data_IF_782024596395
#
_entry.id   IF_782024596395
#
_cell.length_a   1.000
_cell.length_b   1.000
_cell.length_c   1.000
_cell.angle_alpha   90.00
_cell.angle_beta   90.00
_cell.angle_gamma   90.00
#
_symmetry.space_group_name_H-M   'P 1'
#
loop_
_entity.id
_entity.type
_entity.pdbx_description
1 polymer ?
#
# COMPACT_ATOMS: atom_id res chain seq x y z
N UNK A 1 35.97 -18.63 -32.48
CA UNK A 1 36.00 -19.32 -31.76
C UNK A 1 35.63 -18.51 -30.56
N UNK A 2 36.12 -17.23 -30.11
CA UNK A 2 36.43 -16.49 -29.11
C UNK A 2 35.17 -15.36 -29.41
N UNK A 3 34.81 -14.84 -30.47
CA UNK A 3 33.27 -14.64 -30.42
C UNK A 3 32.53 -14.46 -30.44
N UNK A 4 31.83 -15.90 -30.53
CA UNK A 4 30.93 -16.57 -29.86
C UNK A 4 30.81 -16.63 -28.43
N UNK A 5 31.52 -16.88 -27.79
CA UNK A 5 31.66 -16.37 -26.07
C UNK A 5 31.06 -15.13 -25.56
N UNK A 6 31.43 -14.21 -26.14
CA UNK A 6 30.94 -12.53 -25.70
C UNK A 6 29.73 -12.38 -26.16
N UNK A 7 28.72 -13.27 -27.04
CA UNK A 7 27.50 -13.05 -27.47
C UNK A 7 26.82 -13.55 -26.73
N UNK A 8 27.09 -14.86 -25.88
CA UNK A 8 26.56 -14.95 -24.55
C UNK A 8 26.61 -14.51 -23.87
N UNK A 9 27.71 -13.99 -23.24
CA UNK A 9 27.93 -13.58 -21.75
C UNK A 9 26.95 -12.03 -22.05
N UNK A 10 26.82 -11.93 -23.31
CA UNK A 10 25.76 -10.00 -23.24
C UNK A 10 24.21 -10.31 -23.33
N UNK A 11 23.94 -11.72 -24.01
CA UNK A 11 22.33 -12.28 -24.05
C UNK A 11 22.46 -12.77 -22.48
N UNK A 12 22.85 -13.24 -21.59
CA UNK A 12 22.97 -13.72 -20.29
C UNK A 12 22.82 -12.23 -19.17
N UNK A 13 23.78 -11.47 -19.56
CA UNK A 13 23.89 -9.75 -18.36
C UNK A 13 22.62 -9.18 -18.88
N UNK A 14 21.99 -9.61 -19.86
CA UNK A 14 20.97 -8.62 -21.04
C UNK A 14 19.27 -9.24 -19.80
N UNK A 15 19.23 -10.81 -19.77
CA UNK A 15 18.43 -11.39 -19.89
C UNK A 15 18.66 -11.09 -17.66
N UNK A 16 19.68 -11.30 -16.80
CA UNK A 16 19.41 -10.67 -15.66
C UNK A 16 19.21 -9.82 -15.59
N UNK A 17 19.25 -8.62 -16.06
CA UNK A 17 18.91 -6.88 -15.96
C UNK A 17 17.24 -6.61 -16.10
N UNK A 18 16.98 -7.83 -17.12
CA UNK A 18 15.45 -8.16 -17.08
C UNK A 18 14.73 -8.53 -15.98
N UNK A 19 15.34 -9.60 -15.21
CA UNK A 19 14.59 -10.23 -14.26
C UNK A 19 14.72 -9.34 -13.09
N UNK A 20 15.46 -8.86 -13.03
CA UNK A 20 16.09 -8.12 -11.67
C UNK A 20 15.21 -6.45 -11.83
N UNK A 21 14.06 -6.56 -13.18
CA UNK A 21 13.15 -5.42 -13.00
C UNK A 21 11.86 -5.73 -12.65
N UNK A 22 11.55 -7.04 -12.13
CA UNK A 22 10.82 -6.80 -11.28
C UNK A 22 10.09 -5.86 -10.35
N UNK A 23 9.21 -4.83 -11.07
CA UNK A 23 8.33 -3.79 -10.23
C UNK A 23 8.35 -4.56 -8.76
N UNK A 24 8.92 -3.63 -7.28
CA UNK A 24 8.22 -4.00 -6.28
C UNK A 24 7.14 -3.49 -5.68
N UNK A 25 5.87 -3.41 -6.62
CA UNK A 25 4.76 -3.04 -6.82
C UNK A 25 4.10 -3.90 -5.46
N UNK A 26 3.16 -3.84 -4.98
CA UNK A 26 1.74 -4.68 -4.02
C UNK A 26 0.78 -4.13 -4.12
N UNK A 27 -0.48 -4.39 -3.25
CA UNK A 27 -1.34 -4.99 -2.98
C UNK A 27 -1.64 -4.14 -1.30
N UNK A 28 -2.19 -2.97 -0.89
CA UNK A 28 -2.13 -2.11 0.37
C UNK A 28 -3.80 -1.99 0.56
N UNK A 29 -4.17 -3.16 1.44
CA UNK A 29 -5.49 -3.69 1.88
C UNK A 29 -5.42 -3.04 3.32
N UNK A 30 -7.22 -2.53 3.79
CA UNK A 30 -7.62 -2.22 5.31
C UNK A 30 -9.09 -2.77 5.06
N UNK A 31 -9.65 -1.73 6.40
CA UNK A 31 -11.04 -1.71 6.54
C UNK A 31 -10.73 -0.26 7.50
N UNK A 32 -11.77 0.51 7.42
CA UNK A 32 -11.92 1.87 7.62
C UNK A 32 -13.23 1.74 8.43
N UNK A 33 -13.52 2.03 9.69
CA UNK A 33 -14.84 1.88 10.08
C UNK A 33 -15.11 3.47 11.36
N UNK A 34 -16.36 3.55 11.70
CA UNK A 34 -16.71 4.44 12.90
C UNK A 34 -17.15 3.49 13.87
N UNK A 35 -16.52 3.27 15.01
CA UNK A 35 -16.83 2.48 15.85
C UNK A 35 -17.67 1.53 15.56
N UNK A 36 -16.98 0.74 14.62
CA UNK A 36 -17.24 -0.61 14.36
C UNK A 36 -18.08 -0.66 13.16
N UNK A 37 -19.03 0.55 13.07
CA UNK A 37 -20.01 0.87 11.62
C UNK A 37 -18.40 1.09 10.53
N UNK A 38 -18.72 0.34 9.11
CA UNK A 38 -17.70 0.88 8.14
C UNK A 38 -18.59 1.53 7.60
N UNK A 39 -17.00 2.61 7.00
CA UNK A 39 -17.25 3.77 6.03
C UNK A 39 -17.07 3.40 4.99
N UNK A 40 -18.26 3.32 4.21
CA UNK A 40 -18.52 3.17 2.33
C UNK A 40 -18.17 4.50 1.63
N UNK A 41 -17.48 4.52 0.56
CA UNK A 41 -17.14 5.85 -0.44
C UNK A 41 -16.01 6.48 -0.42
N UNK A 42 -15.32 6.13 1.10
CA UNK A 42 -14.09 7.29 1.38
C UNK A 42 -13.02 6.76 0.34
N UNK A 43 -12.48 8.09 0.02
CA UNK A 43 -11.67 8.41 -1.01
C UNK A 43 -10.10 8.13 0.24
N UNK A 44 -9.23 6.59 -0.29
CA UNK A 44 -8.50 6.19 0.01
C UNK A 44 -6.90 6.80 -0.84
N UNK A 45 -6.00 7.52 -0.88
CA UNK A 45 -5.06 7.79 -1.45
C UNK A 45 -3.60 7.42 -0.84
N UNK A 46 -2.86 6.57 -1.52
CA UNK A 46 -1.47 6.54 -1.35
C UNK A 46 -0.54 7.50 -1.98
N UNK A 47 0.45 8.27 -1.22
CA UNK A 47 1.51 9.20 -2.12
C UNK A 47 3.08 8.75 -1.59
N UNK A 48 3.52 8.93 -2.64
CA UNK A 48 5.06 9.02 -2.04
C UNK A 48 5.60 10.18 -1.98
N UNK A 49 6.17 10.16 -0.56
CA UNK A 49 6.88 11.63 -0.21
C UNK A 49 7.63 12.58 -1.25
N UNK A 50 8.36 12.02 -2.16
CA UNK A 50 9.42 12.39 -2.84
C UNK A 50 8.86 13.16 -4.36
N UNK A 51 7.84 12.69 -4.47
CA UNK A 51 7.04 12.55 -5.98
C UNK A 51 5.80 13.27 -5.85
N UNK A 52 5.14 13.54 -7.11
CA UNK A 52 3.58 13.91 -7.11
C UNK A 52 2.85 12.41 -7.76
N UNK A 53 3.64 11.42 -7.66
CA UNK A 53 2.43 10.37 -8.34
C UNK A 53 1.57 9.26 -6.96
N UNK A 54 0.60 9.22 -7.74
CA UNK A 54 -0.63 8.69 -6.12
C UNK A 54 -1.22 7.71 -7.03
N UNK A 55 -1.86 6.65 -6.27
CA UNK A 55 -3.12 5.94 -6.35
C UNK A 55 -3.76 6.18 -5.57
N UNK A 56 -5.19 6.20 -5.69
CA UNK A 56 -6.27 6.27 -5.23
C UNK A 56 -7.73 5.21 -5.36
N UNK A 57 -8.39 4.94 -4.26
CA UNK A 57 -9.45 3.99 -4.51
C UNK A 57 -10.42 4.38 -3.63
N UNK A 58 -12.06 3.66 -3.29
CA UNK A 58 -12.96 4.05 -2.58
C UNK A 58 -13.07 2.84 -2.09
N UNK A 59 -13.31 2.98 -0.55
CA UNK A 59 -13.98 1.85 0.12
C UNK A 59 -15.53 1.52 -0.15
N UNK A 60 -15.28 0.77 -0.33
CA UNK A 60 -16.79 -0.36 -0.71
C UNK A 60 -17.82 -0.52 0.80
N UNK A 61 -19.02 -1.14 0.62
CA UNK A 61 -19.97 -1.12 1.44
C UNK A 61 -19.45 -2.28 2.87
N UNK A 62 -18.54 -2.70 2.85
CA UNK A 62 -18.12 -2.85 4.24
C UNK A 62 -16.96 -1.97 4.43
N UNK A 63 -16.51 -1.31 4.34
CA UNK A 63 -15.26 -0.15 4.98
C UNK A 63 -14.30 -0.79 4.03
N UNK A 64 -14.07 -1.69 3.62
CA UNK A 64 -13.09 -2.45 2.83
C UNK A 64 -12.20 -1.56 1.37
N UNK A 65 -10.89 -1.26 1.67
CA UNK A 65 -10.15 -0.84 0.18
C UNK A 65 -9.33 -1.58 0.08
N UNK A 66 -8.66 -1.82 -1.49
CA UNK A 66 -7.74 -2.01 -1.86
C UNK A 66 -7.16 -1.18 -2.67
N UNK A 67 -5.50 -1.16 -2.73
CA UNK A 67 -4.94 -0.65 -3.84
C UNK A 67 -3.99 -1.31 -4.47
N UNK A 68 -4.03 -1.10 -5.94
CA UNK A 68 -2.68 -2.13 -6.31
C UNK A 68 -2.08 -0.79 -7.02
N UNK A 69 -0.47 -1.27 -5.99
CA UNK A 69 0.56 -0.18 -6.64
C UNK A 69 1.57 -0.55 -7.51
N UNK A 70 1.28 -0.31 -8.19
CA UNK A 70 1.87 -0.57 -9.84
C UNK A 70 3.66 -0.07 -10.21
N UNK A 71 4.54 -0.39 -11.08
CA UNK A 71 5.13 0.50 -11.42
C UNK A 71 5.28 1.90 -11.35
N UNK A 72 4.37 2.43 -11.14
CA UNK A 72 3.98 4.07 -11.49
C UNK A 72 4.24 4.31 -9.91
N UNK A 73 4.77 3.95 -8.94
CA UNK A 73 5.55 4.15 -7.86
C UNK A 73 6.45 3.41 -7.36
N UNK A 74 7.96 3.90 -7.99
CA UNK A 74 8.80 3.50 -7.46
C UNK A 74 9.69 4.13 -6.43
N UNK A 75 8.63 4.03 -5.03
CA UNK A 75 9.15 4.02 -3.49
C UNK A 75 8.40 4.26 -2.75
N UNK A 76 6.97 3.94 -2.69
CA UNK A 76 5.89 4.04 -2.51
C UNK A 76 6.21 3.71 -0.51
N UNK A 77 6.85 2.63 -0.43
CA UNK A 77 7.35 2.51 1.13
C UNK A 77 7.87 3.89 1.94
N UNK A 78 8.30 4.64 0.97
CA UNK A 78 8.40 6.17 1.90
C UNK A 78 7.77 6.68 1.60
N UNK A 79 6.29 6.74 1.59
CA UNK A 79 5.14 7.42 1.23
C UNK A 79 3.94 6.98 2.87
N UNK A 80 2.84 7.75 2.66
CA UNK A 80 1.57 7.45 3.26
C UNK A 80 0.38 7.46 2.51
N UNK A 81 -0.77 6.76 3.35
CA UNK A 81 -2.07 6.51 2.72
C UNK A 81 -2.65 7.81 3.62
N UNK A 82 -3.49 8.80 2.68
CA UNK A 82 -4.65 9.68 2.89
C UNK A 82 -5.63 8.88 2.80
N UNK A 83 -6.55 9.42 3.94
CA UNK A 83 -8.27 9.34 3.82
C UNK A 83 -8.66 10.68 4.91
N UNK A 84 -9.73 11.06 4.15
CA UNK A 84 -10.75 11.99 5.16
C UNK A 84 -11.59 10.88 5.80
N UNK A 85 -11.66 10.73 6.89
CA UNK A 85 -12.03 10.12 8.13
C UNK A 85 -13.83 10.90 8.57
N UNK A 86 -15.01 10.47 8.39
CA UNK A 86 -16.20 11.11 8.86
C UNK A 86 -16.76 10.42 9.80
N UNK A 87 -16.52 10.58 10.76
CA UNK A 87 -17.24 10.04 12.10
C UNK A 87 -18.03 10.76 13.23
N UNK A 88 -19.28 10.56 13.43
CA UNK A 88 -19.94 11.83 14.42
C UNK A 88 -19.34 12.22 15.24
N UNK A 89 -18.82 13.43 15.02
CA UNK A 89 -18.37 14.15 16.31
C UNK A 89 -16.68 14.24 16.32
N UNK A 90 -16.18 13.44 14.97
CA UNK A 90 -14.77 13.35 14.94
C UNK A 90 -14.25 13.55 13.34
N UNK A 91 -14.13 14.15 12.78
CA UNK A 91 -13.98 14.93 11.84
C UNK A 91 -13.09 15.13 11.48
N UNK A 92 -11.84 14.53 10.84
CA UNK A 92 -10.40 14.46 10.11
C UNK A 92 -9.60 13.52 9.32
N UNK A 93 -8.70 14.42 8.37
CA UNK A 93 -7.74 13.99 7.80
C UNK A 93 -6.69 12.87 8.20
N UNK A 94 -6.19 12.23 7.93
CA UNK A 94 -5.81 10.65 8.52
C UNK A 94 -4.40 10.89 7.61
N UNK A 95 -3.46 10.40 8.30
CA UNK A 95 -2.25 9.80 7.63
C UNK A 95 -1.84 9.13 8.09
N UNK A 96 -1.18 7.69 7.29
CA UNK A 96 -0.41 6.56 8.04
C UNK A 96 0.60 6.44 6.99
N UNK A 97 1.69 6.22 8.11
CA UNK A 97 2.68 6.05 6.88
C UNK A 97 2.84 4.37 6.55
N UNK A 98 3.31 3.98 5.51
CA UNK A 98 3.51 2.92 4.91
C UNK A 98 4.26 2.20 5.61
N UNK A 99 5.56 2.83 6.16
CA UNK A 99 6.31 1.54 6.53
C UNK A 99 6.17 1.23 7.70
N UNK A 100 4.74 1.26 8.32
CA UNK A 100 4.73 0.34 9.38
C UNK A 100 3.43 -0.41 9.36
N UNK A 101 3.32 -0.80 8.45
CA UNK A 101 1.99 -1.54 8.46
C UNK A 101 2.44 -3.40 7.90
N UNK A 102 2.01 -4.26 8.21
CA UNK A 102 2.09 -5.41 8.44
C UNK A 102 2.33 -6.14 7.18
N UNK A 103 3.45 -6.17 6.49
CA UNK A 103 3.78 -7.21 5.47
C UNK A 103 2.95 -8.37 5.61
N UNK A 104 2.03 -9.17 4.86
CA UNK A 104 1.46 -10.44 4.46
C UNK A 104 2.34 -11.02 3.37
N UNK A 105 3.04 -12.11 3.47
CA UNK A 105 3.53 -12.48 2.35
C UNK A 105 2.55 -13.69 1.78
N UNK A 106 1.69 -14.22 0.66
CA UNK A 106 1.27 -14.86 0.40
C UNK A 106 2.39 -16.04 -0.25
N UNK A 107 2.95 -16.92 0.12
CA UNK A 107 3.75 -18.15 -0.62
C UNK A 107 3.55 -19.08 -1.22
N UNK A 108 1.82 -18.97 -1.46
CA UNK A 108 1.56 -19.45 -2.61
C UNK A 108 0.84 -18.91 -4.12
N UNK A 109 0.37 -17.54 -4.09
CA UNK A 109 0.42 -16.59 -5.52
C UNK A 109 1.11 -16.93 -5.82
N UNK A 110 1.45 -17.00 -7.26
CA UNK A 110 2.37 -16.82 -8.40
C UNK A 110 2.86 -15.94 -8.48
N UNK A 111 2.03 -14.54 -8.68
CA UNK A 111 2.93 -13.25 -8.12
C UNK A 111 3.63 -13.18 -7.09
N UNK A 112 3.61 -13.75 -6.65
CA UNK A 112 4.40 -12.92 -5.05
C UNK A 112 3.80 -11.60 -4.68
N UNK A 113 2.80 -11.43 -4.50
CA UNK A 113 2.35 -10.26 -4.30
C UNK A 113 3.32 -9.83 -3.01
N UNK A 114 3.48 -8.87 -2.82
CA UNK A 114 3.38 -7.98 -1.54
C UNK A 114 2.33 -7.95 -1.04
N UNK A 115 1.44 -7.99 0.02
CA UNK A 115 0.29 -7.58 0.53
C UNK A 115 0.74 -6.70 1.96
N UNK A 116 0.63 -5.34 1.98
CA UNK A 116 0.67 -4.66 3.16
C UNK A 116 -1.28 -4.43 3.82
N UNK A 117 -1.05 -5.02 4.89
CA UNK A 117 -2.36 -4.60 5.49
C UNK A 117 -2.36 -3.98 6.71
N UNK A 118 -2.81 -3.20 6.84
CA UNK A 118 -3.34 -1.55 7.53
C UNK A 118 -4.37 -2.11 8.80
N UNK A 119 -4.88 -3.77 8.66
CA UNK A 119 -5.72 -3.91 9.82
C UNK A 119 -7.22 -3.13 9.39
N UNK A 120 -7.44 -2.98 10.81
CA UNK A 120 -8.98 -1.74 10.82
C UNK A 120 -8.74 -1.03 11.11
N UNK A 121 -9.07 0.25 10.97
CA UNK A 121 -8.58 1.59 10.72
C UNK A 121 -9.93 2.38 11.90
N UNK A 122 -9.74 2.65 12.33
CA UNK A 122 -10.72 3.29 13.45
C UNK A 122 -10.35 4.21 14.83
N UNK A 123 -9.64 5.57 14.13
CA UNK A 123 -9.10 6.61 14.60
C UNK A 123 -9.73 6.87 15.74
N UNK A 124 -11.16 7.39 15.84
CA UNK A 124 -12.05 7.96 16.70
C UNK A 124 -11.76 6.71 18.26
N UNK A 125 -11.92 5.21 17.84
CA UNK A 125 -11.69 4.72 18.95
C UNK A 125 -10.32 4.78 19.79
N UNK A 126 -9.32 4.71 18.96
CA UNK A 126 -8.06 4.60 19.48
C UNK A 126 -7.88 6.30 20.24
N UNK A 127 -8.15 7.31 19.81
CA UNK A 127 -7.87 8.43 20.82
C UNK A 127 -8.93 8.71 21.57
N UNK A 128 -10.66 8.27 22.20
CA UNK A 128 -11.01 7.39 22.99
C UNK A 128 -9.78 7.01 24.29
N UNK A 129 -9.37 5.76 23.42
CA UNK A 129 -8.83 4.94 25.12
C UNK A 129 -7.63 6.32 25.42
N UNK A 130 -7.03 6.99 24.38
CA UNK A 130 -6.03 7.68 25.08
C UNK A 130 -6.65 8.71 26.38
N UNK A 131 -7.89 9.34 25.89
CA UNK A 131 -8.61 10.51 26.58
C UNK A 131 -9.46 9.76 27.84
N UNK A 132 -9.22 8.37 28.13
CA UNK A 132 -9.73 7.13 29.23
C UNK A 132 -8.77 6.56 30.29
N UNK A 133 -7.30 7.12 29.71
CA UNK A 133 -5.81 6.89 30.27
C UNK A 133 -5.48 8.04 31.26
N UNK A 134 -5.91 9.19 31.41
CA UNK A 134 -5.39 10.47 32.42
C UNK A 134 -5.80 10.14 33.98
#
# INVERSE_FOLDING_TARGET
>A
MIQTNILYLLIVTGFCYHLNNISPGGLFKGVIQCSRIPLNGIIVTIYERESLTFVSNRTIENGYFELDVDKQLKNFLNGYIEFYYHCPGYNKIIYLEVNQVALIKNSNSYLKDKIYYFGILDPAEIDKIKDTVD
#
